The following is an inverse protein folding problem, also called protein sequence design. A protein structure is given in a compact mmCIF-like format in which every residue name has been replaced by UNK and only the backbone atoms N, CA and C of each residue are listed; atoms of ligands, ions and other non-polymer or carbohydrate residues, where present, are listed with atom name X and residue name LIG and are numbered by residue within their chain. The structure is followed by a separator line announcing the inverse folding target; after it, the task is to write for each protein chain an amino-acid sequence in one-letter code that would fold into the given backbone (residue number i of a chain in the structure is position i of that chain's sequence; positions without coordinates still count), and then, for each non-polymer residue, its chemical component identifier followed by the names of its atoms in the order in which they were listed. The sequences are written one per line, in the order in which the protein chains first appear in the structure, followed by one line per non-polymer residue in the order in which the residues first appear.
data_IF_327695367945
#
_entry.id   IF_327695367945
#
_cell.length_a   1.000
_cell.length_b   1.000
_cell.length_c   1.000
_cell.angle_alpha   90.00
_cell.angle_beta   90.00
_cell.angle_gamma   90.00
#
_symmetry.space_group_name_H-M   'P 1'
#
loop_
_entity.id
_entity.type
_entity.pdbx_description
1 polymer ?
#
# COMPACT_ATOMS: atom_id res chain seq x y z
N UNK A 1 20.60 -27.95 -15.48
CA UNK A 1 19.72 -28.20 -14.56
C UNK A 1 18.41 -27.05 -14.48
N UNK A 2 17.58 -27.94 -14.11
CA UNK A 2 16.45 -27.60 -14.19
C UNK A 2 16.31 -26.35 -13.43
N UNK A 3 15.22 -24.89 -13.55
CA UNK A 3 15.38 -24.21 -12.90
C UNK A 3 14.72 -24.64 -11.66
N UNK A 4 15.14 -23.84 -10.09
CA UNK A 4 14.32 -24.12 -9.01
C UNK A 4 12.75 -23.41 -9.38
N UNK A 5 11.90 -24.54 -9.30
CA UNK A 5 10.55 -23.30 -9.30
C UNK A 5 9.67 -24.29 -7.79
N UNK A 6 8.40 -23.07 -7.74
CA UNK A 6 7.65 -23.65 -6.73
C UNK A 6 7.54 -24.95 -6.46
N UNK A 7 7.44 -26.07 -7.79
CA UNK A 7 6.61 -27.22 -7.84
C UNK A 7 8.31 -28.08 -7.50
N UNK A 8 9.40 -27.39 -7.58
CA UNK A 8 10.46 -27.85 -6.70
C UNK A 8 10.44 -28.70 -5.43
N UNK A 9 9.51 -27.64 -4.35
CA UNK A 9 8.97 -27.82 -2.87
C UNK A 9 7.80 -29.00 -3.14
N UNK A 10 8.75 -30.21 -3.12
CA UNK A 10 7.39 -31.14 -2.66
C UNK A 10 7.60 -31.48 -1.53
N UNK A 11 6.10 -31.84 -0.57
CA UNK A 11 5.75 -32.12 0.34
C UNK A 11 6.91 -32.70 0.94
N UNK A 12 8.02 -33.69 0.38
CA UNK A 12 9.08 -34.58 0.99
C UNK A 12 9.74 -33.62 1.09
N UNK A 13 10.62 -32.60 0.10
CA UNK A 13 11.48 -31.36 0.24
C UNK A 13 11.03 -30.28 2.07
N UNK A 14 9.57 -30.36 1.47
CA UNK A 14 9.34 -29.44 2.96
C UNK A 14 9.58 -30.15 3.93
N UNK A 15 8.72 -31.31 4.46
CA UNK A 15 8.98 -32.33 5.49
C UNK A 15 10.26 -31.75 5.86
N UNK A 16 11.46 -32.68 4.92
CA UNK A 16 12.68 -32.62 5.47
C UNK A 16 13.42 -31.10 6.21
N UNK A 17 12.76 -30.21 5.28
CA UNK A 17 13.08 -28.99 5.82
C UNK A 17 12.85 -29.00 7.53
N UNK A 18 11.52 -28.92 7.75
CA UNK A 18 10.41 -29.03 9.09
C UNK A 18 11.42 -29.96 9.77
N UNK A 19 11.80 -31.16 9.78
CA UNK A 19 12.56 -31.65 10.61
C UNK A 19 14.14 -31.06 10.92
N UNK A 20 14.68 -30.65 10.11
CA UNK A 20 15.81 -30.10 10.36
C UNK A 20 15.41 -28.72 11.40
N UNK A 21 14.55 -28.02 10.96
CA UNK A 21 14.24 -27.17 12.21
C UNK A 21 13.48 -27.46 13.31
N UNK A 22 12.88 -28.51 13.54
CA UNK A 22 12.48 -29.10 14.65
C UNK A 22 13.53 -29.32 15.52
N UNK A 23 14.84 -30.25 14.57
CA UNK A 23 15.72 -31.04 15.64
C UNK A 23 16.97 -29.79 15.91
N UNK A 24 17.26 -28.54 14.60
CA UNK A 24 18.83 -28.04 15.27
C UNK A 24 18.27 -26.80 15.98
N UNK A 25 16.74 -26.13 15.19
CA UNK A 25 16.40 -24.97 15.90
C UNK A 25 15.47 -25.10 17.23
N UNK A 26 15.06 -25.72 17.11
CA UNK A 26 14.42 -26.49 18.20
C UNK A 26 12.86 -25.10 18.40
N UNK A 27 12.69 -25.28 17.16
CA UNK A 27 11.67 -24.42 16.75
C UNK A 27 10.30 -25.06 16.57
N UNK A 28 9.41 -24.32 16.61
CA UNK A 28 7.48 -24.71 16.66
C UNK A 28 7.24 -24.02 15.21
N UNK A 29 8.13 -23.75 13.90
CA UNK A 29 7.78 -23.06 12.97
C UNK A 29 7.50 -24.43 12.25
N UNK A 30 6.41 -23.98 11.25
CA UNK A 30 6.10 -25.53 10.42
C UNK A 30 6.20 -24.89 8.97
N UNK A 31 6.76 -24.92 7.77
CA UNK A 31 6.28 -24.45 6.58
C UNK A 31 5.65 -26.01 5.79
N UNK A 32 4.60 -24.98 5.03
CA UNK A 32 3.37 -25.58 4.36
C UNK A 32 3.15 -26.11 3.26
N UNK A 33 3.55 -25.10 2.38
CA UNK A 33 3.71 -24.99 0.69
C UNK A 33 4.63 -24.11 0.16
N UNK A 34 4.89 -24.26 -0.98
CA UNK A 34 5.23 -23.65 -1.79
C UNK A 34 4.37 -22.76 -2.99
N UNK A 35 4.18 -21.49 -3.03
CA UNK A 35 3.82 -20.92 -3.90
C UNK A 35 4.67 -19.63 -4.80
N UNK A 36 4.16 -19.82 -6.24
CA UNK A 36 5.09 -18.73 -7.41
C UNK A 36 4.09 -17.21 -6.71
N UNK A 37 5.00 -16.67 -6.48
CA UNK A 37 4.99 -15.10 -6.12
C UNK A 37 5.33 -13.87 -7.27
N UNK A 38 5.04 -13.90 -8.04
CA UNK A 38 6.17 -12.72 -8.82
C UNK A 38 6.65 -13.32 -9.62
N UNK A 39 8.23 -12.61 -9.56
CA UNK A 39 9.44 -13.31 -9.74
C UNK A 39 9.90 -14.62 -9.11
N UNK A 40 9.18 -14.55 -8.09
CA UNK A 40 10.05 -15.68 -6.59
C UNK A 40 9.23 -16.81 -6.30
N UNK A 41 9.79 -17.13 -5.28
CA UNK A 41 9.14 -18.53 -4.69
C UNK A 41 8.67 -18.30 -3.25
N UNK A 42 7.47 -18.02 -2.94
CA UNK A 42 6.91 -17.83 -1.51
C UNK A 42 6.84 -19.13 -0.49
N UNK A 43 7.11 -19.31 0.45
CA UNK A 43 7.27 -20.66 1.45
C UNK A 43 6.51 -19.95 2.56
N UNK A 44 5.12 -20.28 3.12
CA UNK A 44 4.53 -20.53 3.43
C UNK A 44 4.83 -20.96 5.14
N UNK A 45 4.75 -20.26 6.40
CA UNK A 45 5.18 -21.18 7.04
C UNK A 45 4.07 -20.55 8.11
N UNK A 46 3.26 -21.60 9.18
CA UNK A 46 2.37 -21.18 10.75
C UNK A 46 2.79 -20.32 11.22
N UNK A 47 4.26 -19.47 11.39
CA UNK A 47 4.99 -18.58 11.58
C UNK A 47 5.64 -17.86 11.25
N UNK A 48 5.27 -16.26 11.61
CA UNK A 48 6.94 -15.91 10.96
C UNK A 48 8.19 -15.68 11.86
N UNK A 49 8.89 -16.81 10.69
CA UNK A 49 10.57 -16.86 11.43
C UNK A 49 11.23 -15.42 11.57
N UNK A 50 12.41 -15.76 12.52
CA UNK A 50 13.30 -14.87 13.13
C UNK A 50 14.07 -14.70 11.87
N UNK A 51 15.20 -13.50 12.25
CA UNK A 51 16.39 -13.52 10.78
C UNK A 51 17.17 -14.49 10.76
N UNK A 52 17.41 -14.86 12.11
CA UNK A 52 18.29 -16.18 12.06
C UNK A 52 17.54 -17.79 11.69
N UNK A 53 16.53 -17.68 11.88
CA UNK A 53 15.66 -19.06 11.24
C UNK A 53 15.65 -18.88 9.69
N UNK A 54 15.72 -17.83 9.12
CA UNK A 54 15.55 -17.02 7.88
C UNK A 54 16.77 -17.68 7.15
N UNK A 55 17.88 -17.23 8.00
CA UNK A 55 19.15 -17.68 7.26
C UNK A 55 19.70 -19.37 7.52
N UNK A 56 19.03 -19.55 8.62
CA UNK A 56 19.55 -21.03 8.66
C UNK A 56 18.98 -22.12 7.54
N UNK A 57 17.03 -21.66 7.44
CA UNK A 57 16.51 -22.15 6.16
C UNK A 57 17.33 -22.14 4.67
N UNK A 58 17.80 -20.52 4.63
CA UNK A 58 18.31 -20.50 3.05
C UNK A 58 19.80 -21.31 3.02
N UNK A 59 20.65 -21.30 4.10
CA UNK A 59 21.41 -22.38 4.43
C UNK A 59 21.30 -23.85 4.00
N UNK A 60 20.21 -24.35 4.46
CA UNK A 60 19.85 -25.62 3.61
C UNK A 60 19.15 -26.04 2.50
N UNK A 61 18.15 -25.30 2.03
CA UNK A 61 17.45 -24.53 0.48
C UNK A 61 19.11 -24.01 -0.51
N UNK A 62 19.70 -23.73 -0.31
CA UNK A 62 21.29 -23.94 -0.91
C UNK A 62 21.97 -25.21 -0.95
N UNK A 63 21.71 -25.84 0.00
CA UNK A 63 22.60 -27.35 -0.04
C UNK A 63 21.15 -28.45 -0.94
N UNK A 64 20.36 -28.38 -0.74
CA UNK A 64 19.06 -28.98 -1.78
C UNK A 64 18.93 -28.51 -2.84
N UNK A 65 18.88 -27.28 -3.31
CA UNK A 65 19.08 -26.58 -4.92
C UNK A 65 20.63 -25.55 -4.85
N UNK A 66 21.75 -26.31 -5.03
CA UNK A 66 22.85 -25.79 -5.55
C UNK A 66 22.99 -25.12 -6.61
N UNK A 67 22.64 -23.59 -6.82
CA UNK A 67 23.03 -22.93 -7.73
C UNK A 67 24.05 -22.41 -7.76
N UNK A 68 25.10 -22.51 -9.10
CA UNK A 68 26.35 -21.69 -9.08
C UNK A 68 26.18 -20.37 -9.17
N UNK A 69 25.40 -19.64 -9.48
CA UNK A 69 25.54 -18.34 -9.92
C UNK A 69 24.69 -17.17 -9.93
N UNK A 70 23.67 -17.71 -8.39
CA UNK A 70 22.51 -16.65 -8.61
C UNK A 70 22.34 -16.32 -7.16
N UNK A 71 22.79 -15.95 -6.04
CA UNK A 71 22.24 -15.25 -4.80
C UNK A 71 20.93 -15.35 -4.87
N UNK A 72 20.57 -16.56 -4.59
CA UNK A 72 19.29 -16.58 -3.27
C UNK A 72 18.76 -15.92 -2.46
N UNK A 73 18.47 -14.74 -3.05
CA UNK A 73 17.42 -13.52 -1.97
C UNK A 73 16.37 -13.60 -1.33
N UNK A 74 16.41 -13.74 -0.12
CA UNK A 74 14.88 -13.75 0.84
C UNK A 74 14.51 -12.37 0.47
N UNK A 75 13.60 -12.24 0.48
CA UNK A 75 12.24 -11.36 0.61
C UNK A 75 11.46 -11.65 1.85
N UNK A 76 11.74 -11.45 3.40
CA UNK A 76 10.13 -12.03 4.20
C UNK A 76 8.57 -11.53 3.61
N UNK A 77 7.84 -12.31 3.33
CA UNK A 77 6.62 -12.34 3.26
C UNK A 77 6.13 -10.92 4.78
N UNK A 78 6.55 -9.84 4.54
CA UNK A 78 6.16 -8.75 5.31
C UNK A 78 5.01 -8.43 5.99
N UNK A 79 4.27 -8.55 7.08
CA UNK A 79 2.90 -7.49 7.46
C UNK A 79 3.81 -6.50 7.03
N UNK A 80 2.63 -5.47 6.77
CA UNK A 80 2.89 -4.20 6.42
C UNK A 80 2.39 -3.30 7.90
N UNK A 81 2.67 -2.84 8.72
CA UNK A 81 2.45 -1.62 9.38
C UNK A 81 2.55 -0.27 8.98
N UNK A 82 1.91 0.59 9.81
CA UNK A 82 1.61 1.94 9.20
C UNK A 82 2.02 2.90 9.81
N UNK A 83 2.80 3.78 9.44
CA UNK A 83 3.12 4.83 10.73
C UNK A 83 2.71 5.92 9.83
N UNK A 84 2.45 6.91 11.41
CA UNK A 84 2.53 8.45 10.76
C UNK A 84 3.38 9.30 11.38
N UNK A 85 4.40 10.22 10.20
CA UNK A 85 5.11 11.41 11.17
C UNK A 85 4.39 12.61 10.88
N UNK A 86 4.37 12.86 11.69
CA UNK A 86 3.56 14.59 12.25
C UNK A 86 4.72 15.53 12.07
N UNK A 87 3.97 16.68 11.94
CA UNK A 87 5.06 18.25 11.68
C UNK A 87 6.24 17.88 11.22
N UNK A 88 5.89 17.86 9.71
CA UNK A 88 7.30 17.90 8.47
C UNK A 88 6.86 18.49 8.07
N UNK A 89 7.94 19.39 7.82
CA UNK A 89 7.97 21.09 7.10
C UNK A 89 7.50 21.36 5.75
N UNK A 90 6.47 21.60 5.41
CA UNK A 90 5.68 21.82 4.04
C UNK A 90 6.23 22.37 3.09
N UNK A 91 7.00 21.74 1.69
CA UNK A 91 7.39 22.63 0.80
C UNK A 91 6.48 23.37 0.44
N UNK A 92 7.26 24.60 0.34
CA UNK A 92 6.22 25.89 -0.90
C UNK A 92 6.35 25.31 -2.19
N UNK A 93 5.33 24.81 -3.04
CA UNK A 93 5.21 24.79 -4.16
C UNK A 93 3.82 24.69 -4.80
N UNK A 94 3.81 25.06 -6.46
CA UNK A 94 2.62 24.52 -7.12
C UNK A 94 2.00 23.28 -6.68
N UNK A 95 -0.02 23.54 -6.91
CA UNK A 95 -0.08 22.20 -6.13
C UNK A 95 -0.12 20.91 -7.74
N UNK A 96 0.85 20.99 -8.39
CA UNK A 96 1.01 20.54 -9.20
C UNK A 96 2.19 19.65 -9.40
N UNK A 97 3.51 20.04 -8.73
CA UNK A 97 4.45 20.02 -8.27
C UNK A 97 4.54 19.54 -6.90
N UNK A 98 4.10 20.45 -6.05
CA UNK A 98 4.35 19.75 -4.81
C UNK A 98 4.47 18.11 -4.62
N UNK A 99 3.31 17.39 -4.55
CA UNK A 99 3.48 16.17 -4.36
C UNK A 99 5.15 15.44 -4.56
N UNK A 100 5.45 16.24 -5.77
CA UNK A 100 6.97 15.52 -5.84
C UNK A 100 8.21 16.25 -5.23
N UNK A 101 8.33 17.35 -5.19
CA UNK A 101 9.02 17.98 -4.58
C UNK A 101 8.78 17.94 -2.79
N UNK A 102 7.72 17.84 -2.18
CA UNK A 102 7.78 17.11 -0.91
C UNK A 102 8.39 16.09 -0.50
N UNK A 103 8.00 15.46 -2.07
CA UNK A 103 8.65 13.79 -1.50
C UNK A 103 9.93 13.89 -1.23
N UNK A 104 10.94 14.28 -2.69
CA UNK A 104 12.22 14.40 -2.96
C UNK A 104 12.93 15.34 -1.49
N UNK A 105 12.19 16.59 -0.81
CA UNK A 105 12.63 17.29 -0.13
C UNK A 105 12.75 16.26 1.23
N UNK A 106 11.54 15.34 1.63
CA UNK A 106 11.40 14.17 2.69
C UNK A 106 12.62 13.18 2.55
N UNK A 107 12.49 12.57 1.50
CA UNK A 107 13.48 11.44 1.21
C UNK A 107 14.98 11.55 1.33
N UNK A 108 15.65 12.82 1.22
CA UNK A 108 16.39 13.51 1.17
C UNK A 108 17.26 13.22 2.92
N UNK A 109 15.91 14.34 3.13
CA UNK A 109 16.44 14.72 4.52
C UNK A 109 16.41 13.53 5.56
N UNK A 110 15.36 12.46 5.28
CA UNK A 110 14.65 11.53 5.97
C UNK A 110 16.09 10.43 5.80
N UNK A 111 17.12 10.43 4.54
CA UNK A 111 18.41 9.50 4.83
C UNK A 111 19.42 10.15 5.38
N UNK A 112 19.39 11.35 5.91
CA UNK A 112 20.46 12.07 6.91
C UNK A 112 20.53 11.94 8.44
N UNK A 113 19.19 11.65 8.77
CA UNK A 113 18.91 11.16 10.27
C UNK A 113 19.29 9.65 9.94
N UNK A 114 20.03 9.57 11.05
CA UNK A 114 20.59 7.86 11.70
C UNK A 114 18.85 6.65 11.50
N UNK A 115 17.86 7.72 12.52
CA UNK A 115 16.65 6.92 12.83
C UNK A 115 15.84 6.77 11.45
N UNK A 116 15.82 7.92 10.75
CA UNK A 116 15.51 7.95 9.38
C UNK A 116 15.88 7.13 8.18
N UNK A 117 17.33 7.13 8.02
CA UNK A 117 17.96 6.25 7.20
C UNK A 117 17.47 4.68 7.88
N UNK A 118 17.63 4.55 8.85
CA UNK A 118 17.16 3.15 9.24
C UNK A 118 15.62 2.63 9.05
N UNK A 119 14.79 3.84 9.00
CA UNK A 119 13.58 3.39 8.78
C UNK A 119 13.06 3.15 7.26
N UNK A 120 14.16 4.55 6.31
CA UNK A 120 13.80 4.12 4.75
C UNK A 120 14.25 2.83 4.39
N UNK A 121 14.38 2.48 4.82
CA UNK A 121 15.02 1.16 4.28
C UNK A 121 14.05 -0.12 4.54
N UNK A 122 12.86 -0.02 5.43
CA UNK A 122 11.92 -0.67 5.55
C UNK A 122 10.92 -0.05 4.90
N UNK A 123 10.82 1.16 4.23
CA UNK A 123 9.98 1.55 3.57
C UNK A 123 9.07 0.93 2.20
N UNK A 124 8.37 0.54 2.43
CA UNK A 124 7.52 -0.54 1.02
C UNK A 124 7.00 0.48 0.06
N UNK A 125 5.90 1.57 0.28
CA UNK A 125 5.64 2.23 -0.63
C UNK A 125 6.11 3.49 -0.36
N UNK A 126 5.92 4.82 -1.69
CA UNK A 126 6.03 5.82 -1.68
C UNK A 126 5.52 6.65 -0.44
N UNK A 127 5.86 7.35 0.32
CA UNK A 127 5.34 7.84 1.13
C UNK A 127 4.39 8.94 1.02
N UNK A 128 2.79 9.07 1.81
CA UNK A 128 1.81 9.71 1.17
C UNK A 128 1.63 10.76 2.05
N UNK A 129 1.46 12.49 2.01
CA UNK A 129 1.58 13.15 2.05
C UNK A 129 0.61 14.03 2.29
N UNK A 130 -0.16 14.63 3.17
CA UNK A 130 -1.43 15.29 3.67
C UNK A 130 -1.04 16.59 4.42
N UNK A 131 -1.15 18.50 3.95
CA UNK A 131 -1.34 19.46 4.67
C UNK A 131 -1.79 19.47 6.10
N UNK A 132 -1.38 19.84 7.20
CA UNK A 132 -2.29 19.71 8.67
C UNK A 132 -3.09 20.36 8.40
N UNK A 133 -3.47 21.76 7.66
CA UNK A 133 -4.40 22.34 7.54
C UNK A 133 -4.19 23.29 5.78
N UNK A 134 -5.25 23.71 5.52
CA UNK A 134 -5.34 24.70 4.03
C UNK A 134 -4.13 25.85 4.45
N UNK A 135 -3.68 26.14 5.29
CA UNK A 135 -2.99 27.54 6.01
C UNK A 135 -1.57 26.85 6.58
N UNK A 136 -1.29 25.33 7.35
CA UNK A 136 -0.43 25.11 7.95
C UNK A 136 0.80 24.72 6.93
N UNK A 137 2.19 25.50 7.87
CA UNK A 137 3.44 25.28 7.35
C UNK A 137 3.98 24.18 7.77
N UNK A 138 2.75 22.90 8.20
CA UNK A 138 3.65 21.64 8.26
C UNK A 138 2.52 20.74 7.35
N UNK A 139 3.07 19.22 7.37
CA UNK A 139 1.98 18.02 6.86
C UNK A 139 2.66 16.94 7.71
N UNK A 140 1.54 15.86 6.95
CA UNK A 140 1.86 14.52 7.70
C UNK A 140 2.19 13.56 6.68
N UNK A 141 2.99 12.80 7.00
CA UNK A 141 3.72 11.81 6.21
C UNK A 141 2.98 10.20 6.84
N UNK A 142 2.13 9.48 5.81
CA UNK A 142 1.95 8.21 5.90
C UNK A 142 3.01 7.10 5.30
N UNK A 143 3.43 6.28 5.95
CA UNK A 143 4.54 5.67 5.79
C UNK A 143 4.01 4.24 5.94
N UNK A 144 4.03 3.11 5.08
CA UNK A 144 4.07 1.88 4.99
C UNK A 144 5.76 1.06 5.30
N UNK A 145 5.61 0.62 6.03
CA UNK A 145 6.59 -0.17 6.43
C UNK A 145 6.84 -1.96 5.98
N UNK A 146 7.30 -2.43 5.46
CA UNK A 146 7.72 -3.64 5.78
C UNK A 146 8.26 -4.10 7.37
N UNK A 147 7.29 -4.74 8.09
CA UNK A 147 7.02 -5.36 9.56
C UNK A 147 7.07 -6.86 9.33
N UNK A 148 7.51 -7.44 10.52
CA UNK A 148 6.65 -8.75 11.43
C UNK A 148 5.20 -8.65 11.23
N UNK A 149 4.69 -10.08 11.38
CA UNK A 149 3.62 -10.16 11.93
C UNK A 149 3.01 -9.48 13.54
N UNK A 150 4.27 -9.45 14.58
CA UNK A 150 3.69 -8.66 15.47
C UNK A 150 4.30 -7.30 15.97
N UNK A 151 4.58 -6.55 14.58
CA UNK A 151 4.86 -5.20 14.52
C UNK A 151 5.86 -4.62 15.29
N UNK A 152 6.85 -5.33 15.27
CA UNK A 152 8.37 -5.53 15.83
C UNK A 152 8.78 -4.12 15.65
N UNK A 153 8.64 -4.06 13.97
CA UNK A 153 9.38 -2.86 13.06
C UNK A 153 8.82 -1.81 13.47
N UNK A 154 7.49 -1.39 13.29
CA UNK A 154 6.96 -0.35 13.93
C UNK A 154 6.87 0.05 15.64
N UNK A 155 6.72 -1.15 16.19
CA UNK A 155 7.41 0.15 17.38
C UNK A 155 8.52 -0.11 17.48
N UNK A 156 9.89 -0.39 17.23
CA UNK A 156 11.09 0.44 16.94
C UNK A 156 11.22 2.05 16.81
N UNK A 157 9.65 1.96 16.27
CA UNK A 157 9.67 3.43 15.57
C UNK A 157 8.28 4.43 16.52
N UNK A 158 7.46 3.98 17.02
CA UNK A 158 6.73 4.68 17.70
C UNK A 158 7.36 5.70 18.68
N UNK A 159 6.88 6.56 19.20
CA UNK A 159 7.03 7.85 19.84
C UNK A 159 8.52 7.83 19.71
N UNK A 160 9.52 7.40 18.65
CA UNK A 160 10.70 8.29 18.45
C UNK A 160 10.37 9.38 17.53
N UNK A 161 11.70 10.24 17.54
CA UNK A 161 11.89 11.69 16.67
C UNK A 161 12.73 11.14 15.42
N UNK A 162 12.01 11.77 14.15
CA UNK A 162 13.45 12.36 13.29
C UNK A 162 13.27 13.44 12.58
N UNK A 163 14.45 14.23 12.65
CA UNK A 163 15.06 15.40 12.43
C UNK A 163 14.46 15.48 10.67
N UNK A 164 13.65 16.00 9.78
CA UNK A 164 13.21 16.46 8.57
C UNK A 164 13.21 17.86 8.62
N UNK A 165 14.37 18.43 7.63
CA UNK A 165 14.29 19.64 7.30
C UNK A 165 14.94 20.57 8.29
N UNK A 166 15.01 20.33 9.56
CA UNK A 166 15.52 21.33 11.39
C UNK A 166 14.84 20.42 11.92
N UNK A 167 13.40 20.55 11.64
CA UNK A 167 12.72 19.91 12.82
C UNK A 167 12.65 18.24 13.43
N UNK A 168 12.32 18.58 14.17
CA UNK A 168 11.84 17.31 15.46
C UNK A 168 10.42 16.31 14.81
N UNK A 169 10.46 15.68 13.80
CA UNK A 169 9.34 15.13 13.74
C UNK A 169 9.05 14.00 14.35
N UNK A 170 7.58 13.73 14.97
CA UNK A 170 7.14 12.62 15.63
C UNK A 170 6.82 11.36 15.26
N UNK A 171 7.24 10.29 15.53
CA UNK A 171 6.56 9.24 14.74
C UNK A 171 5.71 8.75 15.40
N UNK A 172 4.19 8.29 14.87
CA UNK A 172 3.12 7.77 15.23
C UNK A 172 3.13 6.35 15.03
N UNK A 173 2.04 5.46 15.81
CA UNK A 173 1.63 4.40 14.88
C UNK A 173 0.34 4.60 14.02
N UNK A 174 0.18 3.89 13.32
CA UNK A 174 -1.35 4.82 12.76
C UNK A 174 -1.89 3.02 11.98
N UNK A 175 -3.50 3.47 12.01
CA UNK A 175 -4.40 2.70 11.17
C UNK A 175 -4.22 2.23 9.66
N UNK A 176 -4.10 1.31 8.82
CA UNK A 176 -4.07 1.39 7.56
C UNK A 176 -4.60 2.44 7.11
N UNK A 177 -3.98 3.36 6.33
CA UNK A 177 -4.54 4.36 5.78
C UNK A 177 -4.93 4.28 4.17
N UNK A 178 -5.73 3.26 4.26
CA UNK A 178 -6.23 3.26 2.90
C UNK A 178 -7.62 4.56 2.80
N UNK A 179 -7.35 4.80 1.99
CA UNK A 179 -8.32 6.13 1.26
C UNK A 179 -9.23 6.18 1.79
N UNK A 180 -10.48 7.17 1.11
CA UNK A 180 -11.56 7.04 0.85
C UNK A 180 -11.94 5.35 0.60
N UNK A 181 -12.82 5.09 0.51
CA UNK A 181 -13.54 3.65 0.25
C UNK A 181 -13.97 4.22 -1.31
N UNK A 182 -13.04 3.59 -2.32
CA UNK A 182 -13.75 3.40 -3.76
C UNK A 182 -14.64 2.08 -3.80
N UNK A 183 -16.53 2.64 -3.67
CA UNK A 183 -17.20 1.55 -3.92
C UNK A 183 -16.95 1.15 -5.63
N UNK A 184 -16.68 -0.51 -5.20
CA UNK A 184 -16.63 -1.35 -6.23
C UNK A 184 -18.01 -1.35 -7.22
N UNK A 185 -19.41 -1.35 -6.34
CA UNK A 185 -20.47 -1.31 -7.30
C UNK A 185 -20.98 0.00 -7.70
N UNK A 186 -21.04 1.43 -7.56
CA UNK A 186 -20.94 2.79 -7.92
C UNK A 186 -20.14 3.29 -8.94
N UNK A 187 -18.32 2.56 -8.47
CA UNK A 187 -17.55 3.37 -8.80
C UNK A 187 -17.47 5.28 -8.21
N UNK A 188 -17.72 4.96 -6.87
CA UNK A 188 -17.82 6.15 -6.13
C UNK A 188 -16.81 6.03 -4.92
N UNK A 189 -16.12 7.40 -4.87
CA UNK A 189 -15.54 7.28 -3.89
C UNK A 189 -16.02 7.69 -2.44
N UNK A 190 -16.01 7.32 -1.13
CA UNK A 190 -16.64 7.91 0.18
C UNK A 190 -17.37 6.96 1.07
N UNK A 191 -17.63 5.66 0.64
CA UNK A 191 -18.66 4.62 1.04
C UNK A 191 -18.34 3.15 0.47
N UNK A 192 -18.42 2.05 1.56
CA UNK A 192 -18.63 0.80 1.19
C UNK A 192 -19.29 0.07 0.30
N UNK A 193 -19.37 -0.83 -0.53
CA UNK A 193 -20.06 -1.37 -1.54
C UNK A 193 -21.56 -1.81 -0.59
N UNK A 194 -21.27 -2.15 1.03
CA UNK A 194 -22.28 -3.09 1.71
C UNK A 194 -23.35 -1.41 2.11
N UNK A 195 -23.08 -0.41 2.14
CA UNK A 195 -23.58 1.00 2.00
C UNK A 195 -23.85 2.04 1.04
N UNK A 196 -24.14 1.23 -0.34
CA UNK A 196 -24.45 1.99 -1.86
C UNK A 196 -25.52 1.62 -1.96
N UNK A 197 -26.20 2.33 -2.55
CA UNK A 197 -27.73 2.80 -2.71
C UNK A 197 -27.92 2.31 -4.32
N UNK A 198 -26.90 2.29 -5.30
CA UNK A 198 -26.63 1.96 -6.74
C UNK A 198 -28.11 0.78 -6.70
N UNK A 199 -28.53 0.57 -7.40
CA UNK A 199 -29.40 -0.50 -7.87
C UNK A 199 -28.58 -1.67 -8.92
N UNK A 200 -27.65 -1.31 -9.83
CA UNK A 200 -26.73 -2.00 -9.91
C UNK A 200 -25.47 -1.64 -10.39
N UNK A 201 -24.53 -3.02 -10.50
CA UNK A 201 -22.93 -2.34 -10.68
C UNK A 201 -22.90 -1.53 -11.57
N UNK A 202 -22.26 -0.41 -11.55
CA UNK A 202 -21.27 0.62 -13.16
C UNK A 202 -20.15 0.12 -13.09
N UNK A 203 -19.94 0.19 -14.35
CA UNK A 203 -18.42 0.35 -15.23
C UNK A 203 -17.32 1.20 -14.65
N UNK A 204 -16.18 0.47 -14.31
CA UNK A 204 -15.36 2.19 -13.73
C UNK A 204 -14.58 2.94 -14.98
N UNK A 205 -15.11 2.46 -16.10
CA UNK A 205 -14.43 3.11 -17.17
C UNK A 205 -15.72 4.32 -17.93
N UNK A 206 -16.55 4.33 -17.98
CA UNK A 206 -18.01 4.87 -18.19
C UNK A 206 -18.71 4.90 -17.40
N UNK A 207 -18.84 4.26 -16.10
CA UNK A 207 -19.74 4.83 -15.03
C UNK A 207 -21.34 3.59 -15.58
N UNK A 208 -21.26 3.03 -17.05
CA UNK A 208 -22.48 2.88 -17.34
C UNK A 208 -23.08 1.79 -16.76
N UNK A 209 -24.48 1.09 -16.86
CA UNK A 209 -25.18 0.05 -15.84
C UNK A 209 -24.69 -1.32 -16.55
N UNK A 210 -23.63 -1.71 -16.82
CA UNK A 210 -22.46 -2.74 -17.02
C UNK A 210 -21.22 -3.21 -16.10
N UNK A 211 -20.65 -4.22 -16.39
CA UNK A 211 -19.45 -4.32 -16.03
C UNK A 211 -18.62 -4.04 -16.46
N UNK A 212 -17.12 -3.96 -16.14
CA UNK A 212 -15.84 -3.76 -16.68
C UNK A 212 -15.55 -4.52 -18.03
N UNK A 213 -15.91 -5.92 -17.61
CA UNK A 213 -15.94 -7.02 -18.77
C UNK A 213 -16.47 -7.08 -20.01
N UNK A 214 -18.05 -6.19 -19.66
CA UNK A 214 -18.69 -6.38 -21.10
C UNK A 214 -18.53 -4.78 -21.21
N UNK A 215 -17.70 -4.00 -21.13
CA UNK A 215 -17.48 -2.66 -21.67
C UNK A 215 -16.78 -2.43 -23.28
N UNK A 216 -16.69 -3.58 -23.75
CA UNK A 216 -16.29 -3.40 -25.18
C UNK A 216 -17.90 -3.42 -26.17
N UNK A 217 -18.70 -3.56 -25.72
CA UNK A 217 -20.15 -3.76 -26.42
C UNK A 217 -20.79 -2.31 -26.39
N UNK A 218 -20.41 -0.92 -25.57
CA UNK A 218 -20.31 0.82 -25.48
C UNK A 218 -19.38 1.09 -26.02
N UNK A 219 -19.58 2.21 -26.55
CA UNK A 219 -19.82 3.47 -27.24
C UNK A 219 -18.12 3.90 -26.35
N UNK A 220 -16.96 3.93 -26.89
CA UNK A 220 -15.26 3.96 -26.26
C UNK A 220 -15.97 5.79 -25.69
N UNK A 221 -16.65 6.12 -24.77
CA UNK A 221 -16.96 7.04 -23.77
C UNK A 221 -16.75 6.76 -22.85
N UNK A 222 -15.46 6.89 -21.95
CA UNK A 222 -14.61 7.06 -20.56
C UNK A 222 -15.69 8.47 -20.22
N UNK A 223 -15.78 8.06 -19.20
CA UNK A 223 -17.06 8.96 -18.14
C UNK A 223 -16.85 8.52 -16.67
N UNK A 224 -16.70 9.87 -15.92
CA UNK A 224 -16.00 9.52 -14.08
C UNK A 224 -17.05 9.57 -13.28
N UNK A 225 -17.55 8.32 -12.74
CA UNK A 225 -18.76 8.48 -12.02
C UNK A 225 -18.47 9.88 -10.92
N UNK A 226 -17.80 10.08 -10.61
CA UNK A 226 -17.27 11.12 -9.38
C UNK A 226 -16.69 12.39 -9.92
N UNK A 227 -16.76 12.48 -11.25
CA UNK A 227 -16.67 13.83 -11.68
C UNK A 227 -18.70 14.55 -12.41
N UNK A 228 -18.56 13.29 -12.50
CA UNK A 228 -20.13 13.23 -12.95
C UNK A 228 -21.30 13.40 -11.12
N UNK A 229 -21.23 12.82 -10.28
CA UNK A 229 -21.60 13.01 -8.97
C UNK A 229 -21.27 14.89 -8.49
N UNK A 230 -20.22 15.25 -8.61
CA UNK A 230 -19.87 15.75 -8.12
C UNK A 230 -20.30 17.80 -9.32
N UNK A 231 -21.37 17.15 -10.21
CA UNK A 231 -21.33 17.93 -11.25
C UNK A 231 -20.68 18.93 -12.04
N UNK A 232 -19.17 18.31 -12.17
CA UNK A 232 -18.17 18.80 -12.67
C UNK A 232 -18.62 19.27 -14.23
N UNK A 233 -17.75 20.22 -15.14
CA UNK A 233 -18.01 20.26 -16.74
C UNK A 233 -17.64 19.26 -17.68
N UNK A 234 -18.85 18.89 -18.63
CA UNK A 234 -18.80 18.17 -19.04
C UNK A 234 -17.37 17.52 -19.59
N UNK A 235 -16.65 18.39 -20.36
CA UNK A 235 -15.15 17.99 -20.62
C UNK A 235 -14.17 17.76 -19.55
N UNK A 236 -14.30 18.18 -18.64
CA UNK A 236 -13.92 17.61 -17.11
C UNK A 236 -14.52 16.48 -16.81
N UNK A 237 -14.98 15.55 -17.50
CA UNK A 237 -15.58 14.10 -16.86
C UNK A 237 -15.25 13.20 -18.06
N UNK A 238 -14.89 13.36 -19.21
CA UNK A 238 -14.72 12.35 -19.86
C UNK A 238 -13.16 11.80 -19.54
N UNK A 239 -13.08 10.94 -18.65
CA UNK A 239 -11.66 9.89 -17.86
C UNK A 239 -12.67 8.90 -17.24
N UNK A 240 -11.65 7.78 -17.01
CA UNK A 240 -12.06 6.78 -16.05
C UNK A 240 -12.20 6.94 -14.33
N UNK A 241 -12.48 6.57 -13.89
CA UNK A 241 -12.38 7.20 -11.88
C UNK A 241 -11.63 6.51 -11.55
N UNK A 242 -11.00 5.95 -12.46
CA UNK A 242 -9.50 5.05 -12.01
C UNK A 242 -8.07 5.47 -12.44
N UNK A 243 -8.69 6.62 -13.66
CA UNK A 243 -7.57 7.45 -14.05
C UNK A 243 -6.49 8.46 -13.09
N UNK A 244 -4.98 7.40 -13.13
CA UNK A 244 -3.70 8.01 -12.57
C UNK A 244 -3.32 9.73 -12.75
N UNK A 245 -3.69 10.27 -13.89
CA UNK A 245 -3.16 11.06 -14.24
C UNK A 245 -4.06 12.08 -14.40
N UNK A 246 -5.28 12.11 -14.88
CA UNK A 246 -6.23 13.27 -14.90
C UNK A 246 -7.39 12.95 -14.01
N UNK A 247 -7.90 11.91 -12.95
CA UNK A 247 -9.11 12.22 -11.98
C UNK A 247 -8.40 12.55 -10.54
N UNK A 248 -9.35 13.60 -10.94
CA UNK A 248 -8.68 14.97 -9.21
C UNK A 248 -9.66 14.19 -7.94
N UNK A 249 -10.32 13.04 -8.26
CA UNK A 249 -10.74 12.10 -7.07
C UNK A 249 -10.04 11.13 -6.57
N UNK A 250 -8.56 10.59 -7.67
CA UNK A 250 -8.11 9.92 -7.38
C UNK A 250 -6.79 10.44 -7.29
N UNK A 251 -6.61 11.33 -7.39
CA UNK A 251 -5.55 11.96 -6.53
C UNK A 251 -5.81 12.51 -5.47
N UNK A 252 -6.78 13.09 -5.07
CA UNK A 252 -7.47 13.36 -3.54
C UNK A 252 -7.50 12.44 -2.53
N UNK A 253 -7.64 10.94 -3.48
CA UNK A 253 -8.27 9.47 -2.67
C UNK A 253 -8.16 9.26 -1.17
N UNK A 254 -6.89 10.24 -0.97
CA UNK A 254 -6.41 9.93 0.57
C UNK A 254 -7.13 11.56 1.44
N UNK A 255 -7.44 12.10 0.87
CA UNK A 255 -7.86 13.71 1.59
C UNK A 255 -9.15 13.15 1.98
N UNK A 256 -9.93 12.57 2.68
CA UNK A 256 -11.94 12.57 2.99
C UNK A 256 -11.94 13.93 3.12
N UNK A 257 -11.27 14.75 3.80
CA UNK A 257 -11.95 16.43 3.78
C UNK A 257 -12.60 16.75 2.42
N UNK A 258 -11.54 16.78 1.25
CA UNK A 258 -11.64 17.27 0.16
C UNK A 258 -12.67 16.35 -0.30
N UNK A 259 -12.74 15.00 -0.66
CA UNK A 259 -13.34 14.03 -0.92
C UNK A 259 -15.41 14.73 -0.55
N UNK A 260 -15.16 14.59 0.77
CA UNK A 260 -16.41 15.30 1.28
C UNK A 260 -17.03 16.56 1.16
N UNK A 261 -16.10 17.24 0.96
CA UNK A 261 -16.47 18.49 0.21
C UNK A 261 -16.78 18.76 -1.39
N UNK A 262 -16.45 17.78 -1.96
CA UNK A 262 -16.71 17.96 -3.64
C UNK A 262 -18.52 17.25 -4.25
N UNK A 263 -18.72 16.47 -2.97
CA UNK A 263 -20.41 16.53 -3.22
C UNK A 263 -21.40 17.28 -2.86
N UNK A 264 -22.08 17.53 -3.46
CA UNK A 264 -23.02 18.63 -3.02
C UNK A 264 -23.84 18.38 -1.83
N UNK A 265 -24.38 18.76 -0.30
CA UNK A 265 -24.80 18.42 0.51
C UNK A 265 -26.62 17.99 0.20
N UNK A 266 -26.81 16.69 0.81
CA UNK A 266 -28.29 16.30 0.44
C UNK A 266 -29.27 16.85 0.49
N UNK A 267 -29.51 18.08 -0.11
CA UNK A 267 -31.10 18.90 -0.32
C UNK A 267 -32.05 17.88 0.79
N UNK A 268 -32.16 17.81 2.02
CA UNK A 268 -33.20 17.56 2.99
C UNK A 268 -34.16 17.83 2.25
N UNK A 269 -34.87 17.83 1.39
CA UNK A 269 -36.05 18.29 0.12
C UNK A 269 -36.94 16.92 0.73
N UNK A 270 -38.31 17.36 1.32
CA UNK A 270 -39.25 17.12 1.13
C UNK A 270 -40.32 15.66 1.09
N UNK A 271 -40.58 15.43 2.50
CA UNK A 271 -41.69 15.18 3.49
C UNK A 271 -42.80 15.89 3.10
N UNK A 272 -43.53 15.90 1.75
CA UNK A 272 -45.38 16.02 1.81
C UNK A 272 -45.61 14.74 1.82
#
# INVERSE_FOLDING_TARGET
MSPVTAASFTPEVINSLNQLIKKDIKSDVVLTHASVEGKGICIAASRVPSPAKISFMLKHIRRIFPSPNIPMAHSPITSTSYLKIVDIPHVPASSKEWALKQHEAFTNTLNKSPVGASLAKLIKHKPRFMRASPHSDSCWAWVDIHDTVVGSNARLYISKFVSIGGTNCQIKGACPHSGSVHCARCQRWGHHSDQCRAKCARCSLCSGPHSEANHLKCVDVRQCANCTAAKRPADKRSHSSTDTKVCPFWKNRFNRAWLKCQFPARSTSGVQ
#
